data_IF_550756278003
#
_entry.id   IF_550756278003
#
_cell.length_a   1.000
_cell.length_b   1.000
_cell.length_c   1.000
_cell.angle_alpha   90.00
_cell.angle_beta   90.00
_cell.angle_gamma   90.00
#
_symmetry.space_group_name_H-M   'P 1'
#
loop_
_entity.id
_entity.type
_entity.pdbx_description
1 polymer ?
#
# COMPACT_ATOMS: atom_id res chain seq x y z
N UNK A 1 -36.55 7.91 12.49
CA UNK A 1 -35.27 7.77 11.77
C UNK A 1 -34.97 8.71 10.93
N UNK A 2 -34.06 9.53 10.87
CA UNK A 2 -34.08 10.34 9.77
C UNK A 2 -32.26 10.29 9.61
N UNK A 3 -32.02 10.14 8.19
CA UNK A 3 -30.33 10.45 7.64
C UNK A 3 -30.45 11.76 7.15
N UNK A 4 -29.53 12.66 7.61
CA UNK A 4 -29.37 14.07 7.06
C UNK A 4 -28.90 13.76 5.66
N UNK A 5 -29.10 14.52 4.78
CA UNK A 5 -28.93 15.12 3.28
C UNK A 5 -27.73 15.90 3.31
N UNK A 6 -26.68 15.83 2.52
CA UNK A 6 -25.94 16.90 1.68
C UNK A 6 -24.33 16.50 2.05
N UNK A 7 -23.47 15.50 0.93
CA UNK A 7 -22.09 16.57 0.89
C UNK A 7 -22.40 16.95 -0.51
N UNK A 8 -21.44 18.27 -0.98
CA UNK A 8 -21.15 18.84 -1.85
C UNK A 8 -19.89 18.35 -2.21
N UNK A 9 -19.57 18.11 -3.77
CA UNK A 9 -18.42 17.31 -4.19
C UNK A 9 -18.00 18.41 -4.34
N UNK A 10 -16.91 18.89 -3.56
CA UNK A 10 -15.50 19.56 -4.70
C UNK A 10 -14.61 18.37 -4.96
N UNK A 11 -14.58 18.94 -6.66
CA UNK A 11 -13.65 18.56 -7.23
C UNK A 11 -12.22 18.20 -6.99
N UNK A 12 -11.22 17.14 -6.36
CA UNK A 12 -9.83 17.25 -6.42
C UNK A 12 -9.52 17.81 -7.43
N UNK A 13 -8.24 18.46 -6.56
CA UNK A 13 -7.40 19.38 -7.62
C UNK A 13 -6.82 18.49 -8.44
N UNK A 14 -6.57 18.34 -9.53
CA UNK A 14 -5.59 17.75 -10.57
C UNK A 14 -4.26 17.47 -10.47
N UNK A 15 -3.66 16.82 -11.01
CA UNK A 15 -1.87 16.55 -10.76
C UNK A 15 -1.65 17.65 -11.38
N UNK A 16 -0.30 18.00 -11.12
CA UNK A 16 0.33 19.19 -12.04
C UNK A 16 0.73 18.48 -13.13
N UNK A 17 0.21 18.84 -14.09
CA UNK A 17 0.63 18.42 -15.61
C UNK A 17 2.39 19.69 -16.16
N UNK A 18 2.92 19.13 -16.59
CA UNK A 18 4.00 20.18 -17.26
C UNK A 18 3.24 21.06 -18.72
N UNK A 19 3.37 22.51 -18.53
CA UNK A 19 2.81 23.33 -19.30
C UNK A 19 2.86 23.27 -20.93
N UNK A 20 1.90 22.82 -21.39
CA UNK A 20 1.58 23.06 -23.33
C UNK A 20 0.48 23.75 -23.27
N UNK A 21 1.19 24.82 -24.02
CA UNK A 21 0.50 26.21 -24.40
C UNK A 21 -1.28 26.11 -25.15
N UNK A 22 -1.91 27.27 -24.48
CA UNK A 22 -2.90 27.09 -24.64
C UNK A 22 -3.94 26.89 -25.71
N UNK A 23 -5.06 26.43 -25.79
CA UNK A 23 -6.20 26.66 -26.89
C UNK A 23 -7.65 27.02 -26.44
N UNK A 24 -8.05 27.55 -26.31
CA UNK A 24 -9.71 28.18 -25.90
C UNK A 24 -10.11 27.30 -25.68
N UNK A 25 -11.67 27.18 -24.33
CA UNK A 25 -12.63 26.77 -23.75
C UNK A 25 -13.75 26.86 -24.87
N UNK A 26 -14.12 25.66 -24.72
CA UNK A 26 -15.68 25.15 -25.08
C UNK A 26 -16.51 24.54 -23.88
N UNK A 27 -17.50 24.43 -23.64
CA UNK A 27 -18.25 24.09 -22.46
C UNK A 27 -18.65 22.88 -23.24
N UNK A 28 -18.44 21.28 -22.99
CA UNK A 28 -18.97 20.75 -23.42
C UNK A 28 -19.72 19.63 -22.38
N UNK A 29 -21.14 19.61 -22.59
CA UNK A 29 -21.82 19.36 -21.78
C UNK A 29 -21.97 17.46 -22.03
N UNK A 30 -21.56 17.22 -20.10
CA UNK A 30 -20.64 15.61 -20.23
C UNK A 30 -22.40 14.77 -20.50
N UNK A 31 -22.32 14.24 -21.83
CA UNK A 31 -23.29 13.28 -21.85
C UNK A 31 -22.53 11.73 -21.11
N UNK A 32 -23.30 11.52 -20.40
CA UNK A 32 -22.90 9.66 -19.87
C UNK A 32 -22.76 9.00 -21.15
N UNK A 33 -21.86 8.70 -21.90
CA UNK A 33 -21.83 7.79 -22.85
C UNK A 33 -21.81 6.57 -21.99
N UNK A 34 -23.09 5.54 -21.96
CA UNK A 34 -22.85 4.33 -21.67
C UNK A 34 -22.30 3.38 -22.31
N UNK A 35 -20.97 3.39 -22.52
CA UNK A 35 -20.26 2.30 -24.02
C UNK A 35 -20.31 1.22 -23.18
N UNK A 36 -21.26 -0.08 -23.94
CA UNK A 36 -21.41 -0.92 -23.36
C UNK A 36 -20.12 -1.45 -23.97
N UNK A 37 -19.43 -2.32 -22.67
CA UNK A 37 -18.12 -3.12 -23.03
C UNK A 37 -18.62 -3.82 -24.02
N UNK A 38 -18.22 -4.32 -25.08
CA UNK A 38 -18.54 -5.33 -26.32
C UNK A 38 -18.25 -6.54 -25.59
N UNK A 39 -18.90 -8.07 -25.62
CA UNK A 39 -18.52 -8.99 -25.41
C UNK A 39 -17.50 -9.52 -25.89
N UNK A 40 -16.69 -10.16 -25.37
CA UNK A 40 -15.42 -11.29 -25.99
C UNK A 40 -16.13 -12.58 -26.45
N UNK A 41 -16.21 -12.32 -28.13
CA UNK A 41 -16.47 -12.95 -29.03
C UNK A 41 -15.36 -13.86 -29.36
N UNK A 42 -14.40 -13.37 -29.74
CA UNK A 42 -13.07 -13.82 -30.86
C UNK A 42 -12.52 -14.82 -29.45
N UNK A 43 -12.26 -15.98 -29.41
CA UNK A 43 -11.10 -16.94 -28.70
C UNK A 43 -10.17 -16.99 -29.31
N UNK A 44 -9.48 -16.76 -28.82
CA UNK A 44 -7.89 -17.09 -29.76
C UNK A 44 -7.22 -18.62 -28.79
N UNK A 45 -6.63 -19.57 -29.79
CA UNK A 45 -5.92 -20.24 -29.12
C UNK A 45 -4.36 -19.75 -29.16
N UNK A 46 -4.03 -20.21 -27.96
CA UNK A 46 -2.48 -20.37 -27.65
C UNK A 46 -2.30 -21.22 -26.30
N UNK A 47 -1.25 -22.30 -26.84
CA UNK A 47 -0.47 -23.11 -25.94
C UNK A 47 -0.77 -22.41 -24.30
N UNK A 48 -1.63 -23.67 -23.14
CA UNK A 48 -1.66 -23.52 -22.39
C UNK A 48 -0.69 -24.52 -21.48
N UNK A 49 -0.12 -23.36 -19.75
CA UNK A 49 0.41 -24.36 -19.10
C UNK A 49 -0.74 -25.16 -18.13
N UNK A 50 -0.13 -26.04 -17.89
CA UNK A 50 -0.72 -27.44 -17.08
C UNK A 50 0.13 -27.63 -15.89
N UNK A 51 -0.83 -27.13 -14.49
CA UNK A 51 0.08 -27.56 -13.49
C UNK A 51 -0.91 -28.99 -12.71
N UNK A 52 -0.01 -29.78 -11.67
CA UNK A 52 -0.41 -30.37 -10.79
C UNK A 52 -0.69 -29.59 -9.23
N UNK A 53 -1.40 -30.19 -8.52
CA UNK A 53 -1.76 -29.90 -7.44
C UNK A 53 -0.63 -29.51 -6.75
N UNK A 54 0.42 -30.39 -6.47
CA UNK A 54 1.35 -30.26 -5.99
C UNK A 54 2.52 -29.77 -6.21
N UNK A 55 2.86 -29.16 -7.73
CA UNK A 55 3.32 -28.38 -8.41
C UNK A 55 2.82 -26.93 -7.53
N UNK A 56 1.49 -25.97 -7.57
CA UNK A 56 0.95 -25.48 -7.23
C UNK A 56 1.69 -25.37 -5.35
N UNK A 57 1.15 -26.09 -5.03
CA UNK A 57 1.39 -25.86 -3.56
C UNK A 57 3.18 -25.71 -3.20
N UNK A 58 3.51 -26.04 -4.22
CA UNK A 58 5.05 -25.89 -3.91
C UNK A 58 5.58 -24.77 -4.03
N UNK A 59 5.20 -24.25 -5.50
CA UNK A 59 5.90 -22.79 -6.02
C UNK A 59 4.65 -21.30 -6.06
N UNK A 60 3.54 -21.99 -6.37
CA UNK A 60 2.86 -20.71 -6.50
C UNK A 60 1.59 -20.41 -5.64
N UNK A 61 1.64 -21.11 -4.44
CA UNK A 61 0.16 -21.47 -3.37
C UNK A 61 1.30 -20.78 -1.94
N UNK A 62 0.89 -19.20 -1.50
CA UNK A 62 1.79 -18.84 -0.26
C UNK A 62 0.16 -19.40 1.32
N UNK A 63 0.56 -20.25 1.94
CA UNK A 63 -0.73 -20.49 2.79
C UNK A 63 -0.26 -19.50 3.81
N UNK A 64 -1.22 -18.95 4.69
CA UNK A 64 -1.46 -17.31 5.34
C UNK A 64 -0.64 -18.32 6.75
N UNK A 65 -1.16 -19.29 6.93
CA UNK A 65 -0.52 -19.96 8.51
C UNK A 65 0.69 -20.80 8.21
N UNK A 66 1.18 -20.94 7.43
CA UNK A 66 2.73 -21.19 7.40
C UNK A 66 3.82 -20.06 6.78
N UNK A 67 3.13 -18.89 6.75
CA UNK A 67 3.69 -17.60 6.65
C UNK A 67 4.78 -17.24 7.40
N UNK A 68 5.95 -17.38 7.54
CA UNK A 68 6.95 -16.80 8.56
C UNK A 68 7.31 -15.64 8.77
N UNK A 69 7.34 -14.62 10.25
CA UNK A 69 6.56 -13.41 10.11
C UNK A 69 8.35 -13.12 9.72
N UNK A 70 8.50 -11.79 9.39
CA UNK A 70 9.78 -11.00 9.55
C UNK A 70 10.02 -10.20 10.16
N UNK A 71 11.19 -10.35 11.00
CA UNK A 71 11.11 -9.30 12.41
C UNK A 71 12.35 -8.70 12.37
N UNK A 72 12.93 -8.57 10.69
CA UNK A 72 13.67 -7.98 10.30
C UNK A 72 13.76 -6.67 9.37
N UNK A 73 12.72 -6.82 8.71
CA UNK A 73 12.30 -6.02 7.62
C UNK A 73 12.02 -4.10 8.17
N UNK A 74 11.79 -3.82 8.42
CA UNK A 74 12.13 -3.23 9.71
C UNK A 74 12.87 -2.70 11.15
N UNK A 75 13.58 -1.99 11.62
CA UNK A 75 14.04 -1.91 12.54
C UNK A 75 13.31 -1.16 13.77
N UNK A 76 11.83 -0.57 13.66
CA UNK A 76 11.40 0.01 14.54
C UNK A 76 10.35 -0.95 15.20
N UNK A 77 10.29 -2.16 14.43
CA UNK A 77 8.87 -3.39 14.83
C UNK A 77 9.31 -3.75 16.32
N UNK A 78 10.87 -3.77 16.64
CA UNK A 78 11.20 -4.49 18.07
C UNK A 78 11.03 -3.28 19.11
N UNK A 79 10.49 -1.54 18.61
CA UNK A 79 9.95 -0.72 19.68
C UNK A 79 8.40 -1.16 19.71
N UNK A 80 8.14 -0.60 21.74
CA UNK A 80 6.87 -0.89 22.36
C UNK A 80 5.92 0.04 21.30
N UNK A 81 6.17 1.20 20.93
CA UNK A 81 5.07 1.27 19.96
C UNK A 81 4.97 1.00 18.32
N UNK A 82 5.98 0.98 17.78
CA UNK A 82 6.40 0.38 16.23
C UNK A 82 5.83 -1.17 16.50
N UNK A 83 5.68 -1.87 17.12
CA UNK A 83 5.28 -2.95 17.29
C UNK A 83 4.26 -3.48 16.60
N UNK A 84 4.44 -5.13 15.24
CA UNK A 84 4.06 -5.22 14.43
C UNK A 84 4.90 -6.30 13.47
N UNK A 85 3.53 -7.33 13.54
CA UNK A 85 4.09 -8.32 12.60
C UNK A 85 4.09 -8.40 10.82
N UNK A 86 5.46 -8.42 9.71
CA UNK A 86 4.99 -8.61 8.57
C UNK A 86 4.98 -10.17 7.97
N UNK A 87 4.03 -10.39 7.25
CA UNK A 87 4.28 -11.55 6.34
C UNK A 87 4.02 -11.53 5.34
N UNK A 88 5.32 -11.87 4.11
CA UNK A 88 5.65 -11.75 2.97
C UNK A 88 4.76 -12.97 1.91
N UNK A 89 3.62 -12.93 1.45
CA UNK A 89 2.96 -14.12 0.46
C UNK A 89 4.19 -14.29 -0.74
N UNK A 90 4.10 -13.15 -1.19
CA UNK A 90 4.81 -12.63 -2.47
C UNK A 90 6.04 -11.91 -1.96
N UNK A 91 7.05 -12.21 -2.70
CA UNK A 91 8.53 -11.34 -3.25
C UNK A 91 8.94 -11.69 -4.19
N UNK A 92 8.68 -11.12 -5.45
CA UNK A 92 10.07 -11.92 -6.38
C UNK A 92 11.18 -11.68 -6.27
N UNK A 93 12.18 -12.74 -6.39
CA UNK A 93 13.63 -12.80 -6.21
C UNK A 93 14.01 -12.82 -4.85
N UNK A 94 13.10 -12.99 -3.83
CA UNK A 94 13.32 -13.00 -2.78
C UNK A 94 13.56 -11.67 -1.79
N UNK A 95 13.22 -10.67 -2.41
CA UNK A 95 13.70 -9.09 -2.02
C UNK A 95 13.06 -8.51 -0.68
N UNK A 96 12.11 -9.54 -0.18
CA UNK A 96 11.83 -8.93 0.99
C UNK A 96 11.33 -10.08 1.68
N UNK A 97 11.91 -10.72 2.94
CA UNK A 97 11.95 -11.51 3.99
C UNK A 97 12.15 -12.90 3.19
N UNK A 98 10.90 -13.92 4.34
CA UNK A 98 11.00 -15.59 4.33
C UNK A 98 9.90 -15.84 3.40
N UNK A 99 9.79 -15.36 2.08
CA UNK A 99 8.79 -15.35 1.00
C UNK A 99 8.34 -16.76 0.27
N UNK A 100 7.13 -17.32 0.35
CA UNK A 100 6.91 -18.33 0.13
C UNK A 100 6.84 -18.51 -1.35
N UNK A 101 6.18 -17.13 -2.19
CA UNK A 101 6.39 -17.11 -3.80
C UNK A 101 7.19 -16.15 -4.35
N UNK A 102 8.38 -16.64 -4.61
CA UNK A 102 9.42 -15.83 -5.33
C UNK A 102 9.51 -16.04 -6.76
N UNK A 103 8.95 -16.45 -7.35
CA UNK A 103 8.65 -16.27 -9.19
C UNK A 103 8.58 -15.37 -9.17
N UNK A 104 8.45 -14.90 -10.60
CA UNK A 104 9.01 -13.41 -11.38
C UNK A 104 7.18 -12.94 -11.22
N UNK A 105 7.36 -11.64 -10.77
CA UNK A 105 6.44 -10.75 -10.66
C UNK A 105 6.86 -9.38 -10.83
N UNK A 106 5.52 -8.17 -11.18
CA UNK A 106 6.34 -6.68 -11.08
C UNK A 106 5.81 -6.52 -9.80
N UNK A 107 5.48 -6.70 -8.90
CA UNK A 107 4.88 -6.01 -7.69
C UNK A 107 5.45 -7.35 -6.26
N UNK A 108 4.91 -6.56 -5.14
CA UNK A 108 5.58 -7.16 -3.68
C UNK A 108 4.14 -7.36 -3.19
N UNK A 109 3.86 -8.30 -1.94
CA UNK A 109 2.68 -8.34 -1.04
C UNK A 109 3.36 -8.90 -0.09
N UNK A 110 2.36 -8.00 0.67
CA UNK A 110 2.58 -8.20 2.60
C UNK A 110 1.31 -8.00 3.38
N UNK A 111 1.26 -8.97 4.17
CA UNK A 111 0.06 -8.85 5.29
C UNK A 111 0.77 -8.08 6.31
N UNK A 112 0.31 -7.13 7.16
CA UNK A 112 0.61 -6.66 8.55
C UNK A 112 0.12 -6.66 9.85
N UNK A 113 0.22 -7.11 10.16
CA UNK A 113 -0.57 -7.39 11.78
C UNK A 113 -0.35 -6.25 12.88
N UNK A 114 -1.13 -5.44 13.17
CA UNK A 114 -0.97 -4.18 13.82
C UNK A 114 -1.43 -4.16 15.31
N UNK A 115 -1.02 -4.39 16.64
CA UNK A 115 -1.79 -4.38 17.58
C UNK A 115 -2.09 -3.08 17.70
N UNK A 116 -3.20 -3.18 18.90
CA UNK A 116 -3.60 -1.95 19.33
C UNK A 116 -3.09 -0.48 19.96
N UNK A 117 -3.02 0.59 19.37
CA UNK A 117 -2.01 1.25 19.82
C UNK A 117 -1.36 1.53 19.04
N UNK A 118 -0.22 0.79 18.36
CA UNK A 118 0.97 0.67 17.70
C UNK A 118 1.03 1.11 16.01
N UNK A 119 1.74 2.08 15.64
CA UNK A 119 2.31 2.66 14.55
C UNK A 119 3.19 2.93 13.76
N UNK A 120 3.37 2.96 12.97
CA UNK A 120 5.09 2.95 12.05
C UNK A 120 5.26 4.55 12.47
N UNK A 121 6.44 4.74 12.11
CA UNK A 121 6.96 6.49 12.19
C UNK A 121 6.58 6.83 10.49
N UNK A 122 6.70 7.92 10.69
CA UNK A 122 6.09 8.86 9.37
C UNK A 122 7.41 8.66 8.08
N UNK A 123 7.17 7.94 7.42
CA UNK A 123 8.25 8.00 6.20
C UNK A 123 7.28 8.15 4.66
N UNK A 124 8.55 7.94 3.67
CA UNK A 124 8.04 7.63 2.39
C UNK A 124 9.14 6.77 1.87
N UNK A 125 8.71 5.93 1.00
CA UNK A 125 9.20 5.56 0.03
C UNK A 125 9.39 6.00 -1.66
N UNK A 126 10.43 5.08 -2.56
CA UNK A 126 10.33 5.51 -3.62
C UNK A 126 9.34 5.10 -4.77
N UNK A 127 8.69 3.88 -4.29
CA UNK A 127 7.68 2.47 -4.91
C UNK A 127 6.03 3.70 -4.48
N UNK A 128 5.43 3.16 -5.67
CA UNK A 128 4.08 3.10 -5.10
C UNK A 128 3.17 2.37 -4.09
N UNK A 129 2.97 2.18 -3.16
CA UNK A 129 2.13 1.19 -2.39
C UNK A 129 0.68 1.34 -2.19
N UNK A 130 -0.13 0.33 -2.15
CA UNK A 130 -1.09 0.06 -2.09
C UNK A 130 -1.89 -0.64 -0.93
N UNK A 131 -2.32 0.22 0.05
CA UNK A 131 -3.00 -0.26 1.76
C UNK A 131 -4.70 -0.57 1.72
N UNK A 132 -4.34 -1.79 1.95
CA UNK A 132 -5.94 -2.53 2.12
C UNK A 132 -6.38 -2.79 3.60
N UNK A 133 -7.25 -2.13 4.17
CA UNK A 133 -7.69 -2.99 5.76
C UNK A 133 -8.14 -4.28 5.54
N UNK A 134 -7.78 -5.45 6.29
CA UNK A 134 -8.46 -6.82 6.09
C UNK A 134 -9.71 -6.70 7.54
N UNK A 135 -9.09 -6.23 8.28
CA UNK A 135 -10.06 -6.18 9.64
C UNK A 135 -8.97 -4.98 10.39
N UNK A 136 -10.29 -4.95 11.25
CA UNK A 136 -9.48 -3.73 12.81
C UNK A 136 -9.86 -2.41 12.29
N UNK A 137 -9.19 -1.44 12.87
CA UNK A 137 -9.34 0.04 12.37
C UNK A 137 -7.90 0.69 12.36
N UNK A 138 -7.73 1.05 11.06
CA UNK A 138 -6.01 1.95 10.72
C UNK A 138 -6.68 3.11 10.45
N UNK A 139 -5.82 4.30 11.15
CA UNK A 139 -5.77 5.01 10.74
C UNK A 139 -4.69 5.55 9.61
N UNK A 140 -4.12 6.56 8.82
CA UNK A 140 -3.51 6.55 7.93
C UNK A 140 -2.74 7.94 8.78
N UNK A 141 -1.94 8.92 9.22
CA UNK A 141 -1.72 9.79 9.14
C UNK A 141 -0.20 10.49 7.94
N UNK A 142 -0.76 11.35 7.56
CA UNK A 142 0.01 12.03 6.43
C UNK A 142 0.88 13.45 6.07
N UNK A 143 2.08 13.29 5.06
CA UNK A 143 2.76 14.61 5.28
C UNK A 143 3.63 14.86 6.01
N UNK A 144 4.48 15.80 5.89
CA UNK A 144 5.76 15.70 6.78
C UNK A 144 5.65 15.96 8.04
N UNK A 145 5.02 16.64 8.76
CA UNK A 145 4.28 16.45 10.01
C UNK A 145 2.96 16.00 10.63
N UNK A 146 2.92 14.82 9.67
CA UNK A 146 1.61 14.27 9.99
C UNK A 146 0.38 14.83 10.48
N UNK A 147 0.06 15.88 10.17
CA UNK A 147 -0.64 17.08 10.58
C UNK A 147 -2.27 16.25 9.72
N UNK A 148 -2.28 15.88 8.68
CA UNK A 148 -3.59 15.11 8.08
C UNK A 148 -3.62 13.52 8.90
N UNK A 149 -4.91 12.93 8.95
CA UNK A 149 -5.33 11.97 8.99
C UNK A 149 -6.24 11.32 8.23
N UNK A 150 -7.01 9.95 8.07
CA UNK A 150 -7.50 9.72 7.39
C UNK A 150 -7.84 8.11 7.99
N UNK A 151 -9.07 7.92 8.00
CA UNK A 151 -9.61 6.40 9.01
C UNK A 151 -10.10 5.70 7.41
N UNK A 152 -9.59 4.69 7.34
CA UNK A 152 -10.11 3.75 6.18
C UNK A 152 -10.89 3.01 6.95
N UNK A 153 -12.43 2.48 6.52
CA UNK A 153 -12.60 1.18 6.92
C UNK A 153 -12.88 -0.63 5.82
N UNK A 154 -12.58 -1.40 6.85
CA UNK A 154 -12.29 -2.85 5.75
C UNK A 154 -12.77 -2.82 4.36
N UNK A 155 -11.36 -3.57 3.31
CA UNK A 155 -11.71 -3.67 2.51
C UNK A 155 -11.76 -1.91 1.37
N UNK A 156 -11.23 -0.77 2.31
CA UNK A 156 -11.17 0.48 1.49
C UNK A 156 -9.86 0.28 0.55
N UNK A 157 -9.61 1.35 -0.56
CA UNK A 157 -8.53 1.18 -1.06
C UNK A 157 -7.26 2.31 -0.99
N UNK A 158 -6.39 2.32 0.06
CA UNK A 158 -5.52 3.53 -0.48
C UNK A 158 -4.66 3.27 -0.88
N UNK A 159 -3.87 4.14 -2.27
CA UNK A 159 -2.80 4.63 -2.88
C UNK A 159 -2.29 5.47 -2.61
N UNK A 160 -0.57 5.28 -2.13
CA UNK A 160 -0.10 6.18 -1.94
C UNK A 160 1.26 6.53 -2.78
N UNK A 161 1.14 7.58 -3.31
CA UNK A 161 2.53 7.86 -4.31
C UNK A 161 4.05 8.05 -3.61
N UNK A 162 4.92 7.34 -4.93
CA UNK A 162 6.52 7.76 -4.22
C UNK A 162 6.59 9.32 -3.90
N UNK A 163 7.37 9.28 -2.76
CA UNK A 163 8.01 10.04 -1.56
C UNK A 163 6.92 11.01 -0.66
N UNK A 164 5.12 10.18 -0.63
CA UNK A 164 4.38 10.67 -0.08
C UNK A 164 5.24 10.12 1.89
N UNK A 165 4.83 11.11 2.49
CA UNK A 165 5.13 10.89 4.03
C UNK A 165 4.04 10.17 4.67
N UNK A 166 4.01 9.32 5.27
CA UNK A 166 2.61 8.44 5.80
C UNK A 166 3.81 7.83 6.85
N UNK A 167 2.42 7.38 7.65
CA UNK A 167 2.40 6.21 8.95
C UNK A 167 0.95 5.42 8.82
N UNK A 168 0.79 4.50 9.36
CA UNK A 168 -0.53 3.80 9.47
C UNK A 168 0.13 3.96 11.25
N UNK A 169 -1.83 3.70 12.01
CA UNK A 169 -1.99 3.55 13.56
C UNK A 169 -3.04 2.45 13.33
N UNK A 170 -2.54 1.81 14.71
CA UNK A 170 -4.15 0.49 14.78
C UNK A 170 -4.88 1.75 15.45
N UNK A 171 -5.92 2.48 16.00
CA UNK A 171 -6.91 3.03 16.74
C UNK A 171 -7.94 2.33 17.25
N UNK A 172 -7.79 1.16 17.18
CA UNK A 172 -8.86 0.04 17.60
C UNK A 172 -8.49 -0.52 19.03
N UNK A 173 -9.25 -1.30 19.52
CA UNK A 173 -9.23 -1.92 20.38
C UNK A 173 -9.05 -3.56 20.24
N UNK A 174 -8.98 -4.17 18.86
CA UNK A 174 -8.06 -5.33 18.93
C UNK A 174 -7.10 -5.22 17.78
N UNK A 175 -6.19 -6.50 17.59
CA UNK A 175 -5.08 -6.62 16.25
C UNK A 175 -5.89 -6.20 14.89
N UNK A 176 -5.33 -5.58 14.22
CA UNK A 176 -5.91 -5.06 12.88
C UNK A 176 -5.12 -5.66 12.14
N UNK A 177 -5.23 -5.95 10.94
CA UNK A 177 -5.07 -6.79 9.68
C UNK A 177 -4.74 -5.87 8.34
N UNK A 178 -3.78 -5.83 7.65
CA UNK A 178 -4.38 -5.12 6.27
C UNK A 178 -3.02 -5.39 5.23
N UNK A 179 -3.74 -5.37 4.25
CA UNK A 179 -3.13 -5.85 2.79
C UNK A 179 -1.76 -4.58 2.24
N UNK A 180 -0.44 -4.64 1.92
CA UNK A 180 -0.15 -4.06 1.01
C UNK A 180 0.52 -4.28 -0.04
N UNK A 181 0.31 -4.18 -1.16
CA UNK A 181 1.08 -4.35 -2.58
C UNK A 181 1.90 -3.02 -2.91
N UNK A 182 3.24 -3.34 -3.12
CA UNK A 182 4.38 -2.95 -3.31
C UNK A 182 4.64 -2.70 -4.75
N UNK A 183 4.10 -1.42 -5.88
CA UNK A 183 4.73 -1.73 -7.09
C UNK A 183 5.85 -1.35 -7.73
N UNK A 184 6.75 -2.15 -8.53
CA UNK A 184 7.54 -2.21 -9.15
C UNK A 184 8.99 -3.87 -8.37
N UNK A 185 9.56 -3.33 -8.95
CA UNK A 185 10.63 -4.88 -8.95
C UNK A 185 11.74 -3.96 -7.32
N UNK A 186 12.08 -3.38 -7.18
CA UNK A 186 12.91 -2.94 -6.07
C UNK A 186 12.11 -1.84 -5.27
N UNK A 187 11.79 -2.56 -4.18
CA UNK A 187 10.70 -1.74 -2.88
C UNK A 187 11.29 -1.92 -1.71
N UNK A 188 11.24 -0.74 -0.68
CA UNK A 188 12.07 -0.84 0.33
C UNK A 188 13.49 -0.71 0.80
N UNK A 189 13.83 -0.66 -0.27
CA UNK A 189 15.61 -0.28 -0.36
C UNK A 189 16.04 0.79 0.04
N UNK A 190 14.98 2.26 0.47
CA UNK A 190 15.53 3.74 1.08
C UNK A 190 14.19 3.96 1.40
N UNK A 191 14.41 4.20 2.48
CA UNK A 191 13.35 4.95 4.06
C UNK A 191 13.64 6.56 3.52
N UNK A 192 12.80 7.40 3.11
CA UNK A 192 12.46 9.11 3.08
C UNK A 192 12.21 9.24 4.85
N UNK A 193 12.62 10.46 5.03
CA UNK A 193 11.50 10.60 6.05
C UNK A 193 11.67 12.55 6.25
N UNK A 194 11.24 12.94 6.97
CA UNK A 194 11.29 14.44 6.80
C UNK A 194 12.00 15.05 7.17
N UNK A 195 12.52 16.21 6.74
CA UNK A 195 13.93 17.03 7.19
C UNK A 195 13.88 17.11 8.58
N UNK A 196 13.25 17.70 9.89
CA UNK A 196 13.53 17.27 11.48
C UNK A 196 13.98 15.99 11.70
N UNK A 197 13.06 14.98 11.46
CA UNK A 197 13.34 13.43 11.78
C UNK A 197 14.40 13.02 10.67
N UNK A 198 15.45 13.41 9.87
CA UNK A 198 16.48 13.56 9.51
C UNK A 198 17.57 14.03 10.23
N UNK A 199 17.37 15.33 10.45
CA UNK A 199 18.16 15.91 11.46
C UNK A 199 18.43 15.43 12.90
N UNK A 200 17.19 14.95 13.70
CA UNK A 200 17.59 14.06 14.79
C UNK A 200 18.49 12.89 14.56
N UNK A 201 18.02 12.24 13.80
CA UNK A 201 18.63 11.14 13.40
C UNK A 201 20.19 11.05 13.37
N UNK A 202 20.34 11.92 12.53
CA UNK A 202 22.00 12.62 12.11
C UNK A 202 22.80 13.24 13.11
N UNK A 203 22.14 13.68 14.53
CA UNK A 203 22.52 14.32 15.71
C UNK A 203 22.87 13.12 16.56
N UNK A 204 22.03 12.25 16.48
CA UNK A 204 22.15 10.78 17.57
C UNK A 204 23.17 9.80 17.04
N UNK A 205 23.27 9.94 15.77
CA UNK A 205 24.46 9.50 14.85
C UNK A 205 25.59 9.77 15.28
N UNK A 206 25.85 11.08 15.21
CA UNK A 206 27.23 11.73 15.60
C UNK A 206 27.40 11.70 17.43
N UNK A 207 26.90 11.30 17.93
CA UNK A 207 26.84 11.36 19.87
C UNK A 207 27.28 9.79 19.58
N UNK A 208 27.21 8.89 19.02
CA UNK A 208 27.51 7.27 18.68
C UNK A 208 29.14 7.35 18.86
#
# INVERSE_FOLDING_TARGET
MSWPTSWRTSHPKPWPTPAIADSETGEEEMSQSTTQRPAVTDYKVRPTVNFTAAELEASHIARFHELIEDVEVFSDIKSAVGRRKHFHPLSPRGHLGPAKITTPHNFHMSYVEVPPGSSSFLHAHDAVEVFIPIHGKIAFIFNDGGEEEIVLDPLDVFSVPPHMIRNFKNIGTTNALFLVIYDGDDVLNKIYVDQETHDKFAREAAER
#
